data_IF_829644376952
#
_entry.id   IF_829644376952
#
_cell.length_a   1.000
_cell.length_b   1.000
_cell.length_c   1.000
_cell.angle_alpha   90.00
_cell.angle_beta   90.00
_cell.angle_gamma   90.00
#
_symmetry.space_group_name_H-M   'P 1'
#
loop_
_entity.id
_entity.type
_entity.pdbx_description
1 polymer ?
#
# COMPACT_ATOMS: atom_id res chain seq x y z
N UNK A 1 -8.74 17.10 -41.95
CA UNK A 1 -8.10 16.35 -40.82
C UNK A 1 -8.29 17.00 -39.63
N UNK A 2 -8.83 16.58 -38.21
CA UNK A 2 -8.73 17.28 -37.02
C UNK A 2 -7.20 16.88 -36.50
N UNK A 3 -7.06 17.47 -36.06
CA UNK A 3 -5.18 17.33 -34.74
C UNK A 3 -6.11 17.49 -33.85
N UNK A 4 -5.75 16.64 -32.73
CA UNK A 4 -5.59 16.30 -31.36
C UNK A 4 -4.84 17.31 -30.70
N UNK A 5 -5.46 18.40 -29.62
CA UNK A 5 -4.85 19.85 -29.04
C UNK A 5 -3.65 19.37 -28.35
N UNK A 6 -3.51 18.11 -27.56
CA UNK A 6 -2.93 17.52 -26.64
C UNK A 6 -1.77 16.86 -27.64
N UNK A 7 -0.32 17.17 -27.60
CA UNK A 7 0.39 15.98 -27.50
C UNK A 7 0.04 14.36 -26.93
N UNK A 8 -0.28 13.49 -27.57
CA UNK A 8 -0.24 12.38 -26.66
C UNK A 8 1.21 11.55 -26.96
N UNK A 9 1.47 10.61 -26.21
CA UNK A 9 2.29 9.40 -26.26
C UNK A 9 2.27 8.27 -27.48
N UNK A 10 3.22 7.83 -27.96
CA UNK A 10 3.12 7.34 -28.89
C UNK A 10 4.25 5.64 -28.75
N UNK A 11 3.33 4.91 -29.02
CA UNK A 11 4.27 3.51 -28.39
C UNK A 11 5.46 3.06 -29.17
N UNK A 12 5.20 3.61 -30.53
CA UNK A 12 6.60 3.17 -31.91
C UNK A 12 7.40 4.18 -31.64
N UNK A 13 7.11 5.76 -31.42
CA UNK A 13 8.37 6.87 -31.24
C UNK A 13 8.46 6.87 -29.49
N UNK A 14 8.00 6.37 -28.63
CA UNK A 14 8.51 6.28 -27.20
C UNK A 14 8.88 7.87 -26.67
N UNK A 15 7.88 8.05 -27.03
CA UNK A 15 7.49 10.06 -26.65
C UNK A 15 6.10 10.95 -27.71
N UNK A 16 6.02 11.91 -26.41
CA UNK A 16 4.88 12.77 -26.86
C UNK A 16 4.99 13.25 -28.10
N UNK A 17 3.99 13.36 -28.99
CA UNK A 17 3.63 13.54 -30.50
C UNK A 17 2.78 14.26 -30.90
N UNK A 18 2.40 14.70 -32.01
CA UNK A 18 0.99 15.17 -32.48
C UNK A 18 0.20 14.19 -32.96
N UNK A 19 -1.12 13.99 -32.59
CA UNK A 19 -2.04 12.94 -33.31
C UNK A 19 -2.99 13.90 -34.18
N UNK A 20 -3.42 12.81 -35.18
CA UNK A 20 -5.13 13.58 -36.10
C UNK A 20 -5.76 11.94 -35.34
N UNK A 21 -7.38 12.84 -35.91
CA UNK A 21 -8.13 12.00 -35.58
C UNK A 21 -8.03 10.99 -36.69
N UNK A 22 -8.58 9.66 -37.02
CA UNK A 22 -8.22 9.30 -38.49
C UNK A 22 -9.88 9.31 -38.89
N UNK A 23 -9.89 9.53 -40.32
CA UNK A 23 -11.46 9.42 -40.83
C UNK A 23 -10.98 8.27 -41.81
N UNK A 24 -12.73 7.94 -42.20
CA UNK A 24 -13.08 6.50 -42.75
C UNK A 24 -12.92 6.88 -43.91
N UNK A 25 -13.32 5.96 -44.96
CA UNK A 25 -13.62 6.64 -46.56
C UNK A 25 -14.65 6.81 -47.21
N UNK A 26 -15.27 7.49 -46.41
CA UNK A 26 -16.46 8.28 -46.44
C UNK A 26 -16.21 9.73 -45.98
N UNK A 27 -14.78 9.96 -45.45
CA UNK A 27 -14.58 11.27 -44.67
C UNK A 27 -15.20 11.25 -42.97
N UNK A 28 -15.84 10.72 -42.72
CA UNK A 28 -16.17 10.46 -41.27
C UNK A 28 -15.37 9.99 -40.16
N UNK A 29 -15.25 10.79 -39.02
CA UNK A 29 -14.45 10.74 -38.06
C UNK A 29 -14.65 9.66 -37.74
N UNK A 30 -13.35 8.70 -36.95
CA UNK A 30 -13.49 7.54 -36.37
C UNK A 30 -13.43 7.88 -35.00
N UNK A 31 -14.88 8.87 -34.39
CA UNK A 31 -14.97 9.86 -32.93
C UNK A 31 -16.34 8.92 -32.74
N UNK A 32 -16.37 8.61 -31.65
CA UNK A 32 -17.54 8.67 -30.81
C UNK A 32 -17.60 9.76 -29.65
N UNK A 33 -18.71 10.32 -29.74
CA UNK A 33 -19.08 11.33 -28.13
C UNK A 33 -20.11 11.14 -27.72
N UNK A 34 -19.91 11.60 -26.38
CA UNK A 34 -21.18 10.91 -25.02
C UNK A 34 -21.35 12.39 -24.50
N UNK A 35 -21.83 12.57 -24.24
CA UNK A 35 -22.37 14.12 -23.08
C UNK A 35 -23.54 13.61 -22.70
N UNK A 36 -23.78 14.54 -21.25
CA UNK A 36 -24.68 14.79 -20.26
C UNK A 36 -26.06 15.62 -21.55
N UNK A 37 -26.07 15.89 -22.74
CA UNK A 37 -27.35 16.21 -23.53
C UNK A 37 -27.63 15.31 -24.52
N UNK A 38 -27.11 14.43 -24.40
CA UNK A 38 -27.50 13.15 -24.82
C UNK A 38 -28.73 12.27 -24.15
N UNK A 39 -28.88 12.87 -22.95
CA UNK A 39 -29.73 12.63 -21.66
C UNK A 39 -30.88 13.03 -21.57
N UNK A 40 -32.26 12.82 -21.10
CA UNK A 40 -33.45 13.24 -21.28
C UNK A 40 -33.19 14.73 -19.43
N UNK A 41 -32.94 13.84 -18.85
CA UNK A 41 -32.55 14.21 -17.18
C UNK A 41 -31.09 14.03 -16.97
N UNK A 42 -29.93 14.67 -16.87
CA UNK A 42 -28.86 14.60 -16.04
C UNK A 42 -28.47 15.52 -15.01
N UNK A 43 -28.34 14.97 -13.77
CA UNK A 43 -27.92 16.27 -12.72
C UNK A 43 -26.45 15.98 -12.93
N UNK A 44 -25.50 15.64 -13.87
CA UNK A 44 -24.05 15.51 -13.74
C UNK A 44 -23.73 16.29 -15.17
N UNK A 45 -22.88 17.11 -15.61
CA UNK A 45 -22.58 17.47 -16.57
C UNK A 45 -21.56 17.00 -16.88
N UNK A 46 -20.96 16.04 -18.15
CA UNK A 46 -19.88 15.32 -18.53
C UNK A 46 -19.82 15.31 -19.74
N UNK A 47 -18.55 14.77 -20.50
CA UNK A 47 -18.35 15.00 -21.85
C UNK A 47 -16.99 13.83 -22.15
N UNK A 48 -17.65 12.71 -22.81
CA UNK A 48 -16.45 11.89 -22.90
C UNK A 48 -16.49 11.17 -24.29
N UNK A 49 -15.30 11.78 -24.95
CA UNK A 49 -15.07 10.83 -26.49
C UNK A 49 -14.00 9.98 -26.93
N UNK A 50 -14.31 9.18 -27.41
CA UNK A 50 -13.80 8.27 -27.85
C UNK A 50 -13.03 8.71 -29.08
N UNK A 51 -11.83 8.41 -29.65
CA UNK A 51 -11.79 8.23 -31.04
C UNK A 51 -10.37 7.44 -31.35
N UNK A 52 -10.05 6.82 -32.63
CA UNK A 52 -9.25 6.60 -33.34
C UNK A 52 -8.14 7.73 -33.85
N UNK A 53 -6.57 7.59 -33.18
CA UNK A 53 -6.09 8.68 -33.46
C UNK A 53 -4.81 8.04 -34.80
N UNK A 54 -3.80 8.87 -35.27
CA UNK A 54 -2.89 7.98 -35.76
C UNK A 54 -1.61 9.15 -35.62
N UNK A 55 -0.44 8.96 -35.37
CA UNK A 55 0.35 9.87 -34.70
C UNK A 55 1.05 10.38 -36.44
N UNK A 56 1.23 11.51 -36.15
CA UNK A 56 2.10 11.97 -37.38
C UNK A 56 3.32 12.57 -37.61
N UNK A 57 3.95 11.37 -36.80
CA UNK A 57 5.52 11.19 -37.21
C UNK A 57 5.33 9.69 -37.37
N UNK A 58 5.17 9.22 -37.44
CA UNK A 58 5.72 7.41 -37.60
C UNK A 58 4.05 6.55 -38.02
N UNK A 59 3.19 7.36 -38.18
CA UNK A 59 1.72 6.48 -38.63
C UNK A 59 1.28 5.70 -37.71
N UNK A 60 1.72 5.60 -36.67
CA UNK A 60 1.03 4.24 -35.57
C UNK A 60 -0.28 4.46 -35.31
N UNK A 61 -1.44 3.82 -35.28
CA UNK A 61 -2.89 3.81 -34.19
C UNK A 61 -2.50 3.73 -33.21
N UNK A 62 -3.14 4.68 -32.26
CA UNK A 62 -3.49 4.67 -30.79
C UNK A 62 -5.30 4.41 -30.93
N UNK A 63 -5.44 4.56 -29.62
CA UNK A 63 -7.57 4.57 -29.05
C UNK A 63 -6.89 5.65 -28.25
N UNK A 64 -8.00 6.96 -28.40
CA UNK A 64 -7.91 8.25 -27.24
C UNK A 64 -9.25 8.34 -26.55
N UNK A 65 -9.19 8.09 -25.60
CA UNK A 65 -10.22 8.81 -24.71
C UNK A 65 -10.17 10.47 -23.61
N UNK A 66 -10.76 11.23 -24.70
CA UNK A 66 -10.78 12.56 -23.70
C UNK A 66 -12.06 12.64 -23.14
N UNK A 67 -11.75 13.08 -21.58
CA UNK A 67 -13.25 13.03 -20.89
C UNK A 67 -12.93 14.93 -19.87
N UNK A 68 -13.92 14.88 -19.86
CA UNK A 68 -14.24 15.98 -18.33
C UNK A 68 -15.57 16.24 -17.93
N UNK A 69 -15.83 16.65 -17.05
CA UNK A 69 -16.78 17.06 -15.96
C UNK A 69 -16.85 18.10 -15.55
N UNK A 70 -17.97 18.58 -14.50
CA UNK A 70 -18.24 19.74 -13.66
C UNK A 70 -17.38 19.98 -12.89
N UNK A 71 -16.65 18.77 -12.24
CA UNK A 71 -15.62 18.48 -10.90
C UNK A 71 -14.04 19.09 -11.74
N UNK A 72 -13.74 18.89 -12.95
CA UNK A 72 -12.42 18.88 -13.69
C UNK A 72 -11.88 20.27 -13.82
N UNK A 73 -11.50 21.64 -13.15
CA UNK A 73 -11.15 23.11 -13.31
C UNK A 73 -10.22 22.99 -12.42
N UNK A 74 -9.08 24.16 -12.80
CA UNK A 74 -8.36 24.73 -11.70
C UNK A 74 -8.60 26.33 -11.25
N UNK A 75 -8.20 26.08 -10.33
CA UNK A 75 -8.58 28.08 -9.93
C UNK A 75 -7.70 28.66 -10.17
N UNK A 76 -8.16 29.63 -10.70
CA UNK A 76 -7.12 30.76 -11.33
C UNK A 76 -7.11 31.99 -10.88
N UNK A 77 -8.08 32.16 -9.51
CA UNK A 77 -8.18 33.44 -8.98
C UNK A 77 -8.77 33.19 -7.65
N UNK A 78 -8.98 33.87 -6.42
CA UNK A 78 -10.01 33.88 -5.30
C UNK A 78 -11.22 33.49 -5.38
N UNK A 79 -11.92 33.99 -6.48
CA UNK A 79 -13.02 33.97 -6.36
C UNK A 79 -13.37 32.40 -7.10
N UNK A 80 -14.26 31.42 -6.19
CA UNK A 80 -14.98 29.83 -6.60
C UNK A 80 -15.70 29.71 -7.60
N UNK A 81 -15.94 30.55 -7.75
CA UNK A 81 -17.41 30.96 -8.83
C UNK A 81 -17.39 30.94 -10.13
N UNK A 82 -16.02 32.37 -10.39
CA UNK A 82 -16.23 32.74 -11.50
C UNK A 82 -14.23 32.57 -11.80
N UNK A 83 -13.46 32.26 -11.21
CA UNK A 83 -11.93 31.95 -11.74
C UNK A 83 -11.37 30.66 -11.69
N UNK A 84 -12.33 29.67 -12.73
CA UNK A 84 -12.59 28.65 -12.77
C UNK A 84 -11.98 28.21 -14.17
N UNK A 85 -10.57 27.53 -14.78
CA UNK A 85 -10.19 27.56 -15.84
C UNK A 85 -10.18 25.52 -16.02
N UNK A 86 -11.58 25.42 -16.65
CA UNK A 86 -11.79 23.94 -17.16
C UNK A 86 -10.39 22.82 -17.65
N UNK A 87 -10.64 21.98 -17.53
CA UNK A 87 -9.61 21.02 -18.74
C UNK A 87 -10.21 19.50 -18.65
N UNK A 88 -9.84 18.92 -19.83
CA UNK A 88 -9.96 18.01 -20.10
C UNK A 88 -9.08 16.75 -20.00
N UNK A 89 -8.89 15.27 -19.03
CA UNK A 89 -8.15 14.10 -19.09
C UNK A 89 -8.01 13.52 -20.87
N UNK A 90 -6.64 13.50 -21.21
CA UNK A 90 -6.39 12.87 -22.35
C UNK A 90 -5.60 11.47 -22.01
N UNK A 91 -6.30 10.06 -21.94
CA UNK A 91 -6.10 9.23 -21.96
C UNK A 91 -5.83 7.93 -23.20
N UNK A 92 -4.13 7.67 -23.47
CA UNK A 92 -4.38 7.47 -25.02
C UNK A 92 -3.85 5.43 -24.56
N UNK A 93 -4.34 5.36 -25.47
CA UNK A 93 -3.79 3.31 -25.19
C UNK A 93 -3.10 3.21 -26.62
N UNK A 94 -1.83 1.92 -26.17
CA UNK A 94 -1.18 1.81 -24.63
C UNK A 94 -0.69 2.62 -24.11
N UNK A 95 -1.09 3.03 -22.56
CA UNK A 95 -0.53 4.09 -22.08
C UNK A 95 0.63 4.24 -21.56
N UNK A 96 1.02 5.41 -21.83
CA UNK A 96 2.71 6.13 -21.41
C UNK A 96 3.34 5.48 -20.30
N UNK A 97 4.39 4.15 -20.58
CA UNK A 97 4.73 3.75 -19.78
C UNK A 97 4.91 4.41 -18.62
N UNK A 98 4.23 4.63 -17.26
CA UNK A 98 4.85 4.65 -15.96
C UNK A 98 6.64 5.44 -16.15
N UNK A 99 6.99 5.68 -15.63
CA UNK A 99 8.72 5.83 -15.46
C UNK A 99 8.41 5.50 -13.94
N UNK A 100 9.44 3.99 -14.19
CA UNK A 100 9.74 3.34 -12.92
C UNK A 100 10.70 3.74 -12.09
N UNK A 101 10.02 4.91 -11.51
CA UNK A 101 11.26 5.72 -10.58
C UNK A 101 12.25 4.51 -10.34
N UNK A 102 13.54 4.64 -10.61
CA UNK A 102 14.18 3.72 -9.81
C UNK A 102 14.51 3.62 -8.43
N UNK A 103 14.12 4.46 -7.75
CA UNK A 103 14.03 4.14 -6.10
C UNK A 103 12.89 3.50 -6.03
N UNK A 104 11.74 3.52 -6.56
CA UNK A 104 10.79 2.53 -6.20
C UNK A 104 10.90 1.07 -6.44
N UNK A 105 11.54 0.63 -7.87
CA UNK A 105 12.00 -0.37 -7.65
C UNK A 105 13.32 -1.32 -6.32
N UNK A 106 14.03 -0.13 -6.04
CA UNK A 106 14.95 -0.49 -5.06
C UNK A 106 14.02 -0.45 -3.69
N UNK A 107 12.39 0.04 -3.66
CA UNK A 107 11.43 -0.13 -2.49
C UNK A 107 10.38 -1.04 -2.64
N UNK A 108 10.72 -2.25 -3.57
CA UNK A 108 9.78 -3.26 -3.72
C UNK A 108 9.81 -4.13 -2.47
N UNK A 109 9.16 -4.48 -2.11
CA UNK A 109 9.09 -5.91 -1.07
C UNK A 109 9.54 -6.83 -1.85
N UNK A 110 10.33 -7.88 -1.11
CA UNK A 110 10.94 -8.70 -1.98
C UNK A 110 10.98 -9.86 -0.67
N UNK A 111 10.18 -10.75 -0.89
CA UNK A 111 9.82 -12.05 0.24
C UNK A 111 11.50 -13.15 0.32
N UNK A 112 12.02 -13.18 1.42
CA UNK A 112 12.98 -13.29 1.86
C UNK A 112 13.34 -14.69 2.56
N UNK A 113 12.04 -15.13 3.49
CA UNK A 113 11.71 -16.24 4.03
C UNK A 113 10.33 -16.75 3.37
N UNK A 114 10.23 -18.49 3.57
CA UNK A 114 9.47 -19.04 3.27
C UNK A 114 9.09 -19.26 4.83
N UNK A 115 7.42 -19.50 4.96
CA UNK A 115 6.80 -19.03 5.82
C UNK A 115 6.00 -20.84 5.83
N UNK A 116 6.37 -21.89 6.32
CA UNK A 116 5.33 -23.25 5.94
C UNK A 116 4.52 -23.35 8.06
N UNK A 117 5.50 -22.79 8.85
CA UNK A 117 5.00 -23.22 10.02
C UNK A 117 4.49 -22.04 11.10
N UNK A 118 4.19 -20.67 10.13
CA UNK A 118 4.07 -19.78 10.84
C UNK A 118 2.18 -19.60 11.50
N UNK A 119 1.96 -19.16 12.52
CA UNK A 119 0.39 -19.63 12.80
C UNK A 119 -0.55 -18.62 12.34
N UNK A 120 -1.41 -19.28 11.87
CA UNK A 120 -2.53 -18.69 10.62
C UNK A 120 -3.08 -16.92 11.09
N UNK A 121 -2.92 -16.57 12.51
CA UNK A 121 -3.17 -15.31 12.49
C UNK A 121 -2.08 -14.18 12.50
N UNK A 122 -0.83 -14.96 12.58
CA UNK A 122 0.20 -13.75 12.44
C UNK A 122 0.50 -13.80 10.74
N UNK A 123 0.46 -14.92 10.23
CA UNK A 123 0.10 -14.91 8.65
C UNK A 123 -0.95 -14.05 8.20
N UNK A 124 -1.99 -13.95 8.27
CA UNK A 124 -3.02 -13.06 8.42
C UNK A 124 -2.66 -11.97 8.21
N UNK A 125 -2.21 -11.19 9.40
CA UNK A 125 -2.01 -9.93 9.79
C UNK A 125 -0.62 -9.30 8.69
N UNK A 126 0.21 -10.32 8.97
CA UNK A 126 1.86 -9.89 8.11
C UNK A 126 1.29 -9.63 6.73
N UNK A 127 0.40 -10.54 5.74
CA UNK A 127 -0.19 -10.32 4.40
C UNK A 127 -1.11 -9.21 4.56
N UNK A 128 -1.97 -8.66 4.84
CA UNK A 128 -2.47 -7.37 5.05
C UNK A 128 -1.52 -6.18 5.28
N UNK A 129 -0.12 -6.36 6.44
CA UNK A 129 0.47 -5.06 6.53
C UNK A 129 1.67 -5.04 4.84
N UNK A 130 1.73 -6.17 4.45
CA UNK A 130 2.67 -6.45 3.12
C UNK A 130 1.57 -5.67 1.64
N UNK A 131 0.34 -6.08 2.24
CA UNK A 131 -0.23 -5.26 1.03
C UNK A 131 -0.85 -3.57 1.37
N UNK A 132 -0.32 -3.05 2.65
CA UNK A 132 -0.73 -2.23 2.77
C UNK A 132 0.73 -1.56 2.56
N UNK A 133 1.71 -2.20 2.28
CA UNK A 133 3.12 -1.41 2.01
C UNK A 133 3.20 -1.30 0.58
N UNK A 134 2.27 -2.43 0.09
CA UNK A 134 2.86 -2.52 -1.61
C UNK A 134 1.73 -1.46 -2.59
N UNK A 135 0.54 -1.15 -1.52
CA UNK A 135 0.17 0.01 -1.86
C UNK A 135 0.07 1.57 -1.38
N UNK A 136 1.20 1.64 -0.86
CA UNK A 136 1.76 2.84 -0.28
C UNK A 136 0.29 3.56 1.34
N UNK A 137 0.07 2.42 1.72
CA UNK A 137 -1.07 2.78 2.95
C UNK A 137 -0.06 2.94 4.40
N UNK A 138 0.97 4.02 4.24
CA UNK A 138 2.19 3.90 5.10
C UNK A 138 1.85 4.04 6.72
N UNK A 139 0.44 4.70 7.04
CA UNK A 139 0.01 4.26 8.21
C UNK A 139 -0.29 3.33 8.45
N UNK A 140 -1.36 2.67 7.86
CA UNK A 140 -2.10 1.36 8.19
C UNK A 140 -0.89 -0.13 7.92
N UNK A 141 0.33 0.34 7.48
CA UNK A 141 1.12 -0.86 7.13
C UNK A 141 2.17 -0.34 8.54
N UNK A 142 2.17 0.46 9.34
CA UNK A 142 3.04 1.09 10.47
C UNK A 142 1.92 0.53 11.65
N UNK A 143 0.53 0.54 11.37
CA UNK A 143 -0.24 -0.12 12.52
C UNK A 143 -0.22 -1.81 11.73
N UNK A 144 0.11 -2.30 11.01
CA UNK A 144 0.14 -3.73 10.60
C UNK A 144 1.39 -4.22 11.48
N UNK A 145 2.52 -3.50 11.11
CA UNK A 145 3.73 -3.79 11.89
C UNK A 145 3.50 -4.20 13.42
N UNK A 146 3.05 -3.09 14.18
CA UNK A 146 2.43 -2.76 15.68
C UNK A 146 1.06 -4.35 15.96
N UNK A 147 0.47 -5.01 15.16
CA UNK A 147 -0.54 -5.83 15.29
C UNK A 147 0.45 -7.20 14.65
N UNK A 148 1.07 -7.26 14.05
CA UNK A 148 2.53 -8.27 14.29
C UNK A 148 3.11 -8.66 15.62
N UNK A 149 3.22 -7.73 16.15
CA UNK A 149 4.01 -7.58 17.89
C UNK A 149 3.22 -7.49 18.58
N UNK A 150 1.77 -7.71 18.49
CA UNK A 150 1.10 -7.82 19.40
C UNK A 150 0.70 -9.49 18.87
N UNK A 151 0.40 -10.06 17.50
CA UNK A 151 -0.08 -11.21 17.21
C UNK A 151 1.00 -11.87 17.95
N UNK A 152 2.06 -11.72 17.67
CA UNK A 152 3.22 -12.73 17.92
C UNK A 152 2.83 -13.02 19.60
N UNK A 153 2.85 -12.09 20.37
CA UNK A 153 2.94 -11.59 22.11
C UNK A 153 1.54 -12.62 21.96
N UNK A 154 0.42 -12.62 21.96
CA UNK A 154 -0.97 -13.49 21.97
C UNK A 154 -0.62 -14.53 21.29
N UNK A 155 0.04 -14.94 20.46
CA UNK A 155 0.02 -16.85 20.13
C UNK A 155 1.09 -17.31 21.34
N UNK A 156 1.93 -16.90 21.65
CA UNK A 156 2.87 -16.90 22.57
C UNK A 156 1.94 -17.42 24.46
N UNK A 157 1.22 -16.88 24.43
CA UNK A 157 0.52 -16.64 25.77
C UNK A 157 0.70 -15.31 26.53
N UNK A 158 1.66 -14.28 26.18
CA UNK A 158 2.07 -13.23 26.74
C UNK A 158 1.34 -11.72 26.66
N UNK A 159 -0.43 -12.15 26.98
CA UNK A 159 -0.98 -11.05 26.97
C UNK A 159 -1.84 -10.43 27.99
N UNK A 160 -1.17 -11.19 29.83
CA UNK A 160 -2.15 -10.88 30.79
C UNK A 160 -0.97 -11.42 31.73
N UNK A 161 -1.45 -10.50 32.91
CA UNK A 161 -0.56 -11.06 34.08
C UNK A 161 -1.18 -10.59 35.16
N UNK A 162 -1.07 -11.45 36.83
CA UNK A 162 -2.12 -10.77 37.28
C UNK A 162 -2.15 -9.49 38.32
N UNK A 163 -2.43 -9.18 38.94
CA UNK A 163 -2.71 -7.65 39.22
C UNK A 163 -1.94 -7.79 40.84
N UNK A 164 -0.99 -7.03 40.86
CA UNK A 164 -0.52 -6.99 41.81
C UNK A 164 -0.47 -5.91 42.80
N UNK A 165 -0.80 -6.11 44.47
CA UNK A 165 -1.14 -4.67 45.04
C UNK A 165 -0.14 -5.32 46.27
N UNK A 166 0.71 -4.02 46.66
CA UNK A 166 1.73 -4.62 47.52
C UNK A 166 1.97 -6.13 47.64
N UNK A 167 3.13 -6.37 46.65
CA UNK A 167 3.05 -7.82 46.26
C UNK A 167 2.45 -9.00 45.98
N UNK A 168 1.28 -9.16 46.36
CA UNK A 168 0.62 -9.61 46.44
C UNK A 168 -0.75 -9.86 45.14
N UNK A 169 -1.04 -10.98 45.07
CA UNK A 169 -1.75 -11.07 43.96
C UNK A 169 -2.77 -10.42 44.67
N UNK A 170 -3.85 -9.68 43.68
CA UNK A 170 -5.44 -8.91 43.67
C UNK A 170 -6.23 -10.46 43.19
N UNK A 171 -7.53 -11.29 44.45
CA UNK A 171 -8.16 -12.00 44.25
C UNK A 171 -9.15 -11.59 43.49
N UNK A 172 -10.46 -12.18 43.18
CA UNK A 172 -11.49 -11.89 42.74
C UNK A 172 -12.65 -12.36 43.51
N UNK A 173 -14.13 -12.07 43.84
CA UNK A 173 -15.20 -12.86 44.19
C UNK A 173 -15.11 -14.33 44.65
N UNK A 174 -14.09 -14.77 43.80
CA UNK A 174 -14.33 -16.20 43.56
C UNK A 174 -12.80 -17.47 44.04
N UNK A 175 -12.00 -15.93 44.55
CA UNK A 175 -10.44 -16.14 44.72
C UNK A 175 -9.57 -16.63 43.53
N UNK A 176 -9.74 -16.19 42.47
CA UNK A 176 -8.69 -16.50 41.33
C UNK A 176 -8.11 -14.74 41.23
N UNK A 177 -7.01 -15.10 40.54
CA UNK A 177 -6.42 -13.65 40.31
C UNK A 177 -7.21 -13.03 39.33
N UNK A 178 -7.62 -11.70 39.50
CA UNK A 178 -7.55 -10.42 38.53
C UNK A 178 -6.95 -10.56 37.54
N UNK A 179 -7.14 -10.90 36.65
CA UNK A 179 -5.68 -10.62 35.37
C UNK A 179 -6.24 -8.98 34.66
N UNK A 180 -4.97 -8.46 34.18
CA UNK A 180 -4.68 -7.54 33.82
C UNK A 180 -3.91 -7.42 32.31
N UNK A 181 -4.22 -6.38 31.45
CA UNK A 181 -3.50 -6.59 30.13
C UNK A 181 -2.13 -5.83 30.28
N UNK A 182 -1.31 -6.76 29.70
CA UNK A 182 0.08 -6.20 29.54
C UNK A 182 0.51 -5.21 27.76
N UNK A 183 0.99 -4.06 28.74
CA UNK A 183 1.33 -3.36 27.40
C UNK A 183 2.56 -4.00 26.58
N UNK A 184 3.02 -3.14 25.55
CA UNK A 184 2.98 -4.05 24.20
C UNK A 184 4.72 -3.88 25.31
N UNK A 185 5.10 -2.84 25.59
CA UNK A 185 6.58 -2.82 26.61
C UNK A 185 6.79 -4.00 27.02
N UNK A 186 6.10 -3.97 27.96
CA UNK A 186 5.60 -5.27 28.86
C UNK A 186 5.77 -6.44 28.69
N UNK A 187 4.88 -6.66 26.92
CA UNK A 187 4.88 -7.83 26.13
C UNK A 187 6.38 -8.31 25.64
N UNK A 188 7.22 -7.32 25.00
CA UNK A 188 8.26 -7.20 24.33
C UNK A 188 9.43 -7.96 25.72
N UNK A 189 9.35 -7.22 26.94
CA UNK A 189 10.33 -7.79 28.08
C UNK A 189 9.60 -9.18 28.29
N UNK A 190 8.28 -9.61 28.17
CA UNK A 190 8.58 -11.20 28.55
C UNK A 190 9.03 -11.64 27.28
N UNK A 191 8.49 -11.60 26.54
CA UNK A 191 9.19 -12.56 25.28
C UNK A 191 10.35 -12.57 25.27
N UNK A 192 11.57 -11.67 25.86
CA UNK A 192 12.88 -11.95 26.22
C UNK A 192 13.17 -12.48 27.57
N UNK A 193 11.84 -12.89 28.65
CA UNK A 193 12.39 -13.78 29.91
C UNK A 193 11.99 -14.93 29.35
N UNK A 194 11.54 -14.85 28.84
CA UNK A 194 11.03 -16.41 27.84
C UNK A 194 11.90 -17.17 27.46
N UNK A 195 12.95 -16.27 26.68
CA UNK A 195 13.76 -16.82 25.62
C UNK A 195 13.97 -16.91 24.36
N UNK A 196 11.90 -16.21 24.03
CA UNK A 196 11.73 -16.53 22.79
C UNK A 196 12.26 -15.60 22.06
N UNK A 197 13.36 -14.31 22.11
CA UNK A 197 13.65 -13.48 21.17
C UNK A 197 15.27 -13.01 22.00
N UNK A 198 16.20 -12.70 21.47
CA UNK A 198 17.22 -12.09 21.71
C UNK A 198 17.41 -10.51 22.57
N UNK A 199 18.33 -10.21 23.10
CA UNK A 199 18.47 -9.15 23.30
C UNK A 199 18.21 -7.86 22.03
N UNK A 200 19.18 -8.05 21.04
CA UNK A 200 19.28 -7.06 20.18
C UNK A 200 17.94 -7.33 19.47
N UNK A 201 17.05 -8.19 19.47
CA UNK A 201 15.58 -8.62 18.69
C UNK A 201 14.75 -7.50 19.68
N UNK A 202 14.61 -8.11 20.83
CA UNK A 202 13.77 -6.79 22.13
C UNK A 202 14.09 -5.60 21.65
N UNK A 203 15.66 -4.93 21.89
CA UNK A 203 15.50 -3.49 21.14
C UNK A 203 15.15 -2.74 19.77
N UNK A 204 15.05 -3.84 19.33
CA UNK A 204 14.54 -3.45 17.69
C UNK A 204 12.99 -2.98 17.68
N UNK A 205 12.57 -4.34 18.51
CA UNK A 205 10.87 -4.33 18.97
C UNK A 205 10.14 -2.94 19.62
N UNK A 206 11.25 -2.41 20.72
CA UNK A 206 10.97 -1.41 21.39
C UNK A 206 10.89 -0.07 20.44
N UNK A 207 12.35 -0.52 19.64
CA UNK A 207 11.96 1.01 18.60
C UNK A 207 11.21 0.85 17.91
N UNK A 208 10.48 0.04 17.07
CA UNK A 208 9.53 -0.19 16.11
C UNK A 208 8.26 0.25 17.41
N UNK A 209 7.93 -0.07 18.32
CA UNK A 209 6.52 0.20 19.34
C UNK A 209 6.60 1.85 19.37
N UNK A 210 7.82 2.03 19.66
CA UNK A 210 8.26 4.05 20.22
C UNK A 210 7.75 4.37 18.96
N UNK A 211 8.28 4.10 18.12
CA UNK A 211 8.03 5.04 16.57
C UNK A 211 6.45 4.72 16.03
N UNK A 212 5.63 3.53 16.27
CA UNK A 212 4.53 3.22 16.44
C UNK A 212 3.28 4.13 17.44
N UNK A 213 4.06 4.29 18.63
CA UNK A 213 3.17 5.24 19.40
C UNK A 213 3.70 7.04 19.37
N UNK A 214 4.56 7.55 18.40
CA UNK A 214 4.83 8.33 18.11
C UNK A 214 4.14 9.15 16.52
N UNK A 215 3.92 7.98 15.73
CA UNK A 215 2.86 7.85 14.71
C UNK A 215 1.69 7.90 14.63
N UNK A 216 0.97 7.46 16.06
CA UNK A 216 -0.46 7.79 16.63
C UNK A 216 -0.62 9.42 17.15
N UNK A 217 0.43 9.34 17.80
CA UNK A 217 -0.15 10.91 18.55
C UNK A 217 1.00 11.83 18.01
N UNK A 218 1.57 11.96 17.29
CA UNK A 218 2.32 12.81 16.44
C UNK A 218 2.11 13.20 14.77
N UNK A 219 1.24 11.95 14.32
CA UNK A 219 0.77 12.38 12.88
C UNK A 219 2.45 12.26 12.49
N UNK A 220 3.19 11.36 13.03
CA UNK A 220 4.75 11.24 12.04
C UNK A 220 4.63 10.10 11.61
N UNK A 221 4.38 10.48 9.87
CA UNK A 221 4.67 9.30 9.03
C UNK A 221 5.84 8.25 8.45
N UNK A 222 6.08 7.30 8.63
CA UNK A 222 7.02 6.66 8.61
C UNK A 222 7.54 6.21 6.58
N UNK A 223 8.87 6.37 6.68
CA UNK A 223 8.77 6.78 5.28
C UNK A 223 8.79 5.21 4.62
N UNK A 224 8.77 5.21 3.35
CA UNK A 224 8.60 3.68 2.54
C UNK A 224 10.20 2.48 3.07
N UNK A 225 10.67 3.93 3.20
CA UNK A 225 11.80 2.64 3.28
C UNK A 225 12.12 2.27 4.40
N UNK A 226 11.75 2.97 5.59
CA UNK A 226 11.90 2.59 7.31
C UNK A 226 11.08 1.54 7.47
N UNK A 227 9.65 1.76 6.43
CA UNK A 227 8.72 0.30 7.04
C UNK A 227 9.02 -0.90 5.98
N UNK A 228 9.79 -0.37 4.67
CA UNK A 228 10.48 -2.45 4.46
C UNK A 228 11.69 -2.43 5.50
N UNK A 229 12.35 -1.86 6.24
CA UNK A 229 13.30 -2.16 7.20
C UNK A 229 12.65 -3.20 8.34
N UNK A 230 11.40 -2.31 8.75
CA UNK A 230 10.18 -2.63 9.59
C UNK A 230 10.18 -4.41 9.59
N UNK A 231 9.44 -4.63 8.37
CA UNK A 231 8.80 -5.79 7.63
C UNK A 231 10.06 -6.38 8.05
N UNK A 232 11.16 -5.87 7.14
CA UNK A 232 12.03 -7.31 6.62
C UNK A 232 12.73 -7.35 8.32
N UNK A 233 12.76 -7.09 9.11
CA UNK A 233 13.17 -7.25 10.59
C UNK A 233 12.23 -8.22 11.20
N UNK A 234 10.80 -7.94 11.52
CA UNK A 234 10.01 -8.62 11.36
C UNK A 234 9.47 -10.14 10.95
N UNK A 235 9.74 -10.28 9.51
CA UNK A 235 10.24 -11.86 9.12
C UNK A 235 11.69 -12.30 9.57
N UNK A 236 12.51 -11.49 10.01
CA UNK A 236 13.61 -12.35 10.17
C UNK A 236 13.32 -12.79 11.75
N UNK A 237 12.55 -12.12 12.36
CA UNK A 237 11.93 -12.77 14.29
C UNK A 237 11.02 -13.66 13.95
N UNK A 238 10.07 -13.05 13.08
CA UNK A 238 9.27 -14.70 12.58
C UNK A 238 9.84 -16.01 12.40
N UNK A 239 10.97 -15.58 11.23
CA UNK A 239 11.07 -16.87 10.39
C UNK A 239 12.27 -17.51 11.68
N UNK A 240 13.28 -16.79 12.76
CA UNK A 240 13.92 -17.24 13.77
C UNK A 240 12.90 -18.25 14.85
N UNK A 241 11.68 -17.55 15.08
CA UNK A 241 10.72 -18.06 15.93
C UNK A 241 10.29 -19.12 15.62
N UNK A 242 9.44 -19.32 14.21
CA UNK A 242 8.48 -20.23 13.77
C UNK A 242 9.29 -21.27 13.05
N UNK A 243 10.13 -20.95 12.28
CA UNK A 243 10.67 -21.60 11.39
C UNK A 243 11.74 -22.36 11.15
N UNK A 244 12.88 -21.67 11.79
CA UNK A 244 14.26 -22.10 12.24
C UNK A 244 14.30 -23.16 13.28
N UNK A 245 13.28 -23.08 14.16
CA UNK A 245 13.78 -24.85 15.07
C UNK A 245 12.98 -25.68 14.32
N UNK A 246 12.17 -26.26 12.92
CA UNK A 246 11.78 -26.79 12.56
C UNK A 246 12.66 -27.32 11.35
N UNK A 247 13.82 -27.00 11.04
CA UNK A 247 15.00 -26.85 9.98
C UNK A 247 15.65 -28.37 11.16
N UNK A 248 14.87 -29.15 10.94
CA UNK A 248 15.99 -30.50 11.25
C UNK A 248 16.89 -31.01 10.23
N UNK A 249 18.37 -30.89 10.66
CA UNK A 249 19.26 -31.59 9.47
C UNK A 249 19.83 -32.80 10.22
N UNK A 250 19.04 -34.08 10.30
CA UNK A 250 19.13 -35.71 10.28
C UNK A 250 20.52 -35.75 9.38
N UNK A 251 21.70 -36.02 9.81
CA UNK A 251 22.48 -36.73 9.24
C UNK A 251 22.26 -38.66 9.28
N UNK A 252 21.90 -38.38 8.31
CA UNK A 252 21.52 -40.03 7.46
C UNK A 252 22.61 -40.38 8.26
N UNK A 253 22.68 -41.32 8.90
CA UNK A 253 23.86 -42.67 9.04
C UNK A 253 23.92 -43.17 8.48
N UNK A 254 25.29 -43.40 7.38
CA UNK A 254 25.50 -44.02 6.77
C UNK A 254 25.69 -45.69 7.17
N UNK A 255 24.52 -46.35 6.76
CA UNK A 255 24.30 -47.78 6.56
C UNK A 255 25.49 -48.52 5.89
#
# INVERSE_FOLDING_TARGET
MTIVPEKLYCKACKRKTNHHIVTNKHGHELKLVESYLDYEESDFQFYDEHSIVQCRGCDTIAFLRIYNDEGMFNLTGPDYHSDREYYSEYTVYPEEPKKQDTLEHLLQFKEKFDFNHLPDLINEIRDETINAYKHRMNLLCNTGIRMIIEAICKVNGIDKRPKMKKGVAVLDKENKPVMVNLNLFEKIEKLYEEDLIDDKQKKILNQIRDIGNETVHEIVRPTNRELLQYINIIDFILYHMYELPELNFEKKKKS
#
